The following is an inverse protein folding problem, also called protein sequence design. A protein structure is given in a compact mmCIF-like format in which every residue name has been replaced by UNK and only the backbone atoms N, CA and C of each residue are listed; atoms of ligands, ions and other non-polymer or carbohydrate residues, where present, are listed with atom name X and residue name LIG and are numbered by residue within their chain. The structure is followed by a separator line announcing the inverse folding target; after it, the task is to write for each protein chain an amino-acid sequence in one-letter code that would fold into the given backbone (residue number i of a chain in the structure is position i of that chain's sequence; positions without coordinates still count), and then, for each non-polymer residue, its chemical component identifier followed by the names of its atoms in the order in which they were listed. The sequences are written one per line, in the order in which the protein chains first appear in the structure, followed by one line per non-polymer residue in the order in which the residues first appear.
data_IF_431927605995
#
_entry.id   IF_431927605995
#
_cell.length_a   1.000
_cell.length_b   1.000
_cell.length_c   1.000
_cell.angle_alpha   90.00
_cell.angle_beta   90.00
_cell.angle_gamma   90.00
#
_symmetry.space_group_name_H-M   'P 1'
#
loop_
_entity.id
_entity.type
_entity.pdbx_description
1 polymer ?
#
# COMPACT_ATOMS: atom_id res chain seq x y z
N UNK A 1 24.42 -19.54 -14.29
CA UNK A 1 23.48 -17.97 -14.15
C UNK A 1 22.19 -18.15 -14.26
N UNK A 2 21.14 -18.73 -13.62
CA UNK A 2 19.91 -19.09 -13.89
C UNK A 2 19.03 -18.28 -13.41
N UNK A 3 17.87 -17.66 -14.22
CA UNK A 3 16.93 -16.33 -14.14
C UNK A 3 15.87 -16.98 -13.02
N UNK A 4 16.18 -17.93 -12.62
CA UNK A 4 15.02 -18.37 -10.94
C UNK A 4 16.04 -17.90 -10.13
N UNK A 5 17.05 -17.61 -10.34
CA UNK A 5 18.32 -17.83 -8.87
C UNK A 5 18.06 -15.86 -9.03
N UNK A 6 18.08 -15.04 -9.67
CA UNK A 6 17.73 -13.86 -9.45
C UNK A 6 16.17 -13.85 -8.62
N UNK A 7 15.87 -14.28 -9.56
CA UNK A 7 14.08 -14.00 -8.76
C UNK A 7 14.04 -14.63 -7.15
N UNK A 8 14.68 -15.92 -7.05
CA UNK A 8 15.08 -15.91 -5.51
C UNK A 8 15.72 -14.98 -5.00
N UNK A 9 16.41 -14.20 -5.16
CA UNK A 9 17.56 -13.24 -4.43
C UNK A 9 16.73 -12.12 -4.31
N UNK A 10 16.10 -11.81 -5.46
CA UNK A 10 15.19 -10.45 -5.45
C UNK A 10 14.18 -10.27 -4.34
N UNK A 11 13.40 -11.58 -4.41
CA UNK A 11 12.61 -11.91 -3.20
C UNK A 11 12.75 -11.84 -2.05
N UNK A 12 14.17 -12.56 -1.58
CA UNK A 12 15.09 -13.09 -0.32
C UNK A 12 15.13 -11.14 0.35
N UNK A 13 15.90 -10.52 -1.05
CA UNK A 13 15.91 -9.13 -0.72
C UNK A 13 15.07 -8.26 -0.44
N UNK A 14 13.79 -8.57 -1.15
CA UNK A 14 12.49 -7.88 -0.82
C UNK A 14 12.09 -8.27 1.21
N UNK A 15 12.16 -9.05 1.13
CA UNK A 15 11.81 -9.33 2.71
C UNK A 15 12.55 -9.12 3.60
N UNK A 16 13.84 -9.09 3.31
CA UNK A 16 15.04 -8.66 4.05
C UNK A 16 14.58 -7.22 4.49
N UNK A 17 14.26 -6.53 3.84
CA UNK A 17 14.23 -5.06 3.38
C UNK A 17 12.90 -4.66 4.30
N UNK A 18 12.46 -5.30 3.73
CA UNK A 18 10.63 -4.56 4.49
C UNK A 18 10.42 -5.15 5.66
N UNK A 19 11.61 -6.49 6.84
CA UNK A 19 12.10 -6.11 8.17
C UNK A 19 12.58 -5.44 8.71
N UNK A 20 13.87 -5.04 8.13
CA UNK A 20 14.96 -4.14 8.40
C UNK A 20 14.10 -2.77 8.56
N UNK A 21 13.49 -2.62 7.92
CA UNK A 21 12.53 -0.88 7.80
C UNK A 21 11.97 -0.88 9.27
N UNK A 22 11.27 -1.62 9.83
CA UNK A 22 10.60 -1.36 10.85
C UNK A 22 10.89 -0.52 12.02
N UNK A 23 12.13 -0.63 12.42
CA UNK A 23 12.13 -0.22 13.69
C UNK A 23 12.27 1.82 12.98
N UNK A 24 12.33 1.81 11.78
CA UNK A 24 12.64 3.50 11.44
C UNK A 24 10.94 3.85 11.00
N UNK A 25 9.57 3.70 11.23
CA UNK A 25 8.84 4.15 11.29
C UNK A 25 8.41 3.86 9.63
N UNK A 26 8.70 2.92 9.00
CA UNK A 26 8.39 2.35 7.86
C UNK A 26 7.60 1.13 7.84
N UNK A 27 6.65 0.65 6.96
CA UNK A 27 5.87 -0.22 6.91
C UNK A 27 6.08 -0.66 4.97
N UNK A 28 6.78 -1.71 4.93
CA UNK A 28 6.13 -2.11 3.74
C UNK A 28 4.74 -2.63 3.73
N UNK A 29 4.01 -2.23 2.47
CA UNK A 29 2.81 -2.96 2.25
C UNK A 29 2.28 -3.16 1.20
N UNK A 30 1.19 -4.17 1.65
CA UNK A 30 0.80 -4.93 -0.29
C UNK A 30 0.10 -4.04 -0.46
N UNK A 31 0.06 -2.93 -1.74
CA UNK A 31 -0.90 -2.12 -2.16
C UNK A 31 -0.78 -1.85 -3.89
N UNK A 32 -1.62 -1.02 -4.21
CA UNK A 32 -1.52 -0.40 -5.54
C UNK A 32 -1.68 1.46 -5.17
N UNK A 33 -0.60 1.98 -5.51
CA UNK A 33 -0.88 3.48 -5.19
C UNK A 33 -0.79 4.37 -6.17
N UNK A 34 -1.64 5.24 -6.68
CA UNK A 34 -1.96 5.96 -7.13
C UNK A 34 -2.17 7.37 -7.34
N UNK A 35 -1.51 8.44 -7.75
CA UNK A 35 -0.39 9.23 -7.36
C UNK A 35 -1.60 10.52 -7.75
N UNK A 36 -1.71 11.47 -7.84
CA UNK A 36 -2.18 12.98 -8.03
C UNK A 36 -1.71 13.93 -7.56
N UNK A 37 -0.96 15.09 -7.87
CA UNK A 37 -0.28 16.55 -7.68
C UNK A 37 0.21 15.60 -6.63
N UNK A 38 1.18 14.97 -6.24
CA UNK A 38 2.02 14.72 -4.96
C UNK A 38 1.21 14.50 -3.95
N UNK A 39 0.09 13.98 -3.59
CA UNK A 39 -0.80 13.26 -3.12
C UNK A 39 -1.10 12.06 -3.41
N UNK A 40 -1.38 11.02 -2.48
CA UNK A 40 -1.65 9.29 -2.83
C UNK A 40 -2.58 8.88 -2.58
N UNK A 41 -3.06 7.98 -2.90
CA UNK A 41 -4.50 7.06 -2.18
C UNK A 41 -3.92 5.46 -2.61
N UNK A 42 -3.82 4.72 -1.49
CA UNK A 42 -3.39 3.52 -1.42
C UNK A 42 -4.56 2.58 -1.65
N UNK A 43 -4.55 1.65 -2.51
CA UNK A 43 -5.28 0.68 -2.47
C UNK A 43 -4.94 -0.80 -1.98
N UNK A 44 -5.75 -1.36 -0.91
CA UNK A 44 -5.51 -2.52 -0.27
C UNK A 44 -6.35 -3.65 -0.68
N UNK A 45 -5.97 -4.64 0.25
CA UNK A 45 -7.12 -5.59 0.13
C UNK A 45 -5.94 -7.03 -0.45
N UNK A 46 -6.67 -8.15 -0.60
CA UNK A 46 -6.03 -9.35 -0.54
C UNK A 46 -5.50 -9.72 -2.30
N UNK A 47 -4.50 -10.60 -2.23
CA UNK A 47 -4.32 -11.07 -3.79
C UNK A 47 -5.69 -11.41 -4.90
N UNK A 48 -5.95 -10.67 -5.63
CA UNK A 48 -7.12 -10.89 -6.51
C UNK A 48 -8.35 -10.03 -6.42
N UNK A 49 -7.87 -8.86 -5.18
CA UNK A 49 -9.31 -8.30 -5.02
C UNK A 49 -9.53 -6.91 -6.19
N UNK A 50 -8.48 -7.12 -6.68
CA UNK A 50 -8.68 -5.93 -8.19
C UNK A 50 -8.06 -4.37 -7.74
N UNK A 51 -6.63 -4.43 -7.02
CA UNK A 51 -5.66 -3.49 -6.42
C UNK A 51 -5.74 -2.87 -8.45
N UNK A 52 -4.96 -3.52 -8.93
CA UNK A 52 -3.84 -2.92 -10.13
C UNK A 52 -5.39 -2.79 -10.81
N UNK A 53 -6.27 -3.23 -10.78
CA UNK A 53 -7.61 -3.05 -11.86
C UNK A 53 -7.95 -1.76 -11.74
N UNK A 54 -8.49 -1.13 -10.21
CA UNK A 54 -9.00 0.48 -9.56
C UNK A 54 -7.46 1.02 -9.35
N UNK A 55 -6.57 0.85 -9.91
CA UNK A 55 -5.32 2.17 -9.80
C UNK A 55 -5.46 2.61 -11.44
N UNK A 56 -6.14 1.33 -12.56
CA UNK A 56 -5.87 1.30 -13.92
C UNK A 56 -6.64 2.37 -14.67
N UNK A 57 -8.15 2.34 -13.49
CA UNK A 57 -9.24 2.67 -13.86
C UNK A 57 -9.20 4.34 -13.33
N UNK A 58 -8.38 4.63 -12.23
CA UNK A 58 -8.15 6.06 -11.56
C UNK A 58 -7.28 6.84 -12.59
N UNK A 59 -6.26 5.98 -13.64
CA UNK A 59 -5.63 6.42 -14.45
C UNK A 59 -6.57 7.08 -15.89
N UNK A 60 -7.57 5.83 -15.93
CA UNK A 60 -8.13 5.98 -17.37
C UNK A 60 -8.94 7.49 -16.82
N UNK A 61 -10.12 7.10 -15.80
CA UNK A 61 -10.78 8.42 -15.75
C UNK A 61 -10.49 9.60 -15.13
N UNK A 62 -9.40 9.41 -14.15
CA UNK A 62 -8.83 11.19 -13.78
C UNK A 62 -7.66 11.28 -14.09
N UNK A 63 -7.89 12.65 -14.89
CA UNK A 63 -6.78 13.34 -15.22
C UNK A 63 -5.24 13.71 -14.48
N UNK A 64 -4.17 13.50 -15.01
CA UNK A 64 -3.05 13.81 -14.78
C UNK A 64 -3.22 12.27 -13.30
N UNK A 65 -3.94 11.62 -13.06
CA UNK A 65 -3.32 10.39 -12.52
C UNK A 65 -2.66 9.62 -12.58
N UNK A 66 -1.49 9.22 -11.99
CA UNK A 66 -0.32 8.26 -12.20
C UNK A 66 0.28 7.21 -11.68
N UNK A 67 0.26 5.89 -11.92
CA UNK A 67 1.09 5.18 -11.33
C UNK A 67 1.70 5.58 -10.05
N UNK A 68 2.42 5.51 -8.76
CA UNK A 68 3.22 5.50 -8.07
C UNK A 68 4.04 4.01 -7.78
N UNK A 69 3.90 3.26 -7.31
CA UNK A 69 3.62 1.68 -7.22
C UNK A 69 3.07 0.94 -7.54
N UNK A 70 2.56 -0.21 -8.01
CA UNK A 70 1.93 -1.39 -7.78
C UNK A 70 2.41 -2.78 -7.50
N UNK A 71 2.16 -3.03 -6.29
CA UNK A 71 2.68 -4.01 -4.94
C UNK A 71 2.97 -4.10 -3.94
N UNK A 72 4.13 -3.39 -3.87
CA UNK A 72 5.02 -3.63 -2.71
C UNK A 72 5.89 -1.77 -2.05
N UNK A 73 5.34 -0.95 -2.05
CA UNK A 73 5.18 0.36 -1.91
C UNK A 73 5.80 0.44 -0.40
N UNK A 74 6.56 1.60 -0.09
CA UNK A 74 7.18 1.62 1.11
C UNK A 74 6.25 2.93 1.77
N UNK A 75 5.68 2.94 2.84
CA UNK A 75 5.25 4.16 3.24
C UNK A 75 5.80 4.09 4.86
N UNK A 76 6.06 5.41 4.90
CA UNK A 76 6.72 6.32 5.83
C UNK A 76 6.64 7.21 6.60
N UNK A 77 6.52 7.32 7.97
CA UNK A 77 6.01 8.36 9.06
C UNK A 77 7.60 9.42 8.75
N UNK A 78 7.85 10.46 8.42
CA UNK A 78 8.54 11.38 8.38
C UNK A 78 8.67 12.00 9.22
N UNK A 79 10.01 12.49 9.86
CA UNK A 79 10.88 13.72 11.25
C UNK A 79 9.71 14.66 11.19
N UNK A 80 8.96 15.15 10.45
CA UNK A 80 7.99 16.88 10.72
C UNK A 80 6.81 15.65 10.75
N UNK A 81 6.51 14.16 11.23
CA UNK A 81 5.33 13.49 11.33
C UNK A 81 4.29 13.26 9.76
N UNK A 82 4.62 14.04 8.89
CA UNK A 82 3.72 13.55 7.62
C UNK A 82 4.03 11.91 7.10
N UNK A 83 3.15 11.95 6.62
CA UNK A 83 3.00 9.82 6.35
C UNK A 83 3.08 10.24 4.53
N UNK A 84 4.17 9.63 3.76
CA UNK A 84 4.21 9.48 2.63
C UNK A 84 4.66 8.08 2.25
N UNK A 85 4.64 7.95 0.64
CA UNK A 85 4.27 6.70 -0.34
C UNK A 85 5.26 6.83 -0.70
N UNK A 86 6.31 5.79 -0.87
CA UNK A 86 7.42 5.85 -1.70
C UNK A 86 7.49 4.43 -2.93
N UNK A 87 7.61 5.08 -4.00
CA UNK A 87 7.85 3.86 -4.91
C UNK A 87 9.14 3.10 -4.59
N UNK A 88 9.37 2.11 -4.85
CA UNK A 88 10.21 0.47 -4.44
C UNK A 88 10.50 -0.38 -5.97
N UNK A 89 12.02 -0.75 -5.90
CA UNK A 89 12.30 -1.63 -7.07
C UNK A 89 11.45 -2.64 -7.16
N UNK A 90 10.45 -3.45 -5.91
CA UNK A 90 9.64 -4.28 -6.96
C UNK A 90 7.89 -3.55 -7.11
N UNK A 91 7.70 -4.44 -7.87
CA UNK A 91 6.11 -4.15 -8.90
C UNK A 91 5.67 -5.27 -9.13
N UNK A 92 4.49 -5.37 -9.19
CA UNK A 92 3.55 -6.59 -9.39
C UNK A 92 3.32 -6.67 -11.10
N UNK A 93 2.13 -7.18 -11.15
CA UNK A 93 2.02 -7.33 -12.98
C UNK A 93 1.77 -6.33 -13.47
N UNK A 94 2.02 -5.05 -12.82
CA UNK A 94 2.53 -3.58 -13.73
C UNK A 94 3.67 -3.67 -13.27
N UNK A 95 4.82 -3.34 -14.60
CA UNK A 95 6.17 -2.74 -13.88
C UNK A 95 5.90 -1.74 -13.71
N UNK A 96 6.46 -0.99 -12.29
CA UNK A 96 6.17 0.48 -12.32
C UNK A 96 7.49 0.79 -10.92
N UNK A 97 8.67 1.37 -11.43
CA UNK A 97 9.99 1.41 -10.84
C UNK A 97 10.50 2.81 -10.50
N UNK A 98 9.33 3.59 -9.57
CA UNK A 98 9.33 5.18 -9.68
C UNK A 98 10.17 5.28 -8.95
N UNK A 99 11.31 5.88 -8.73
CA UNK A 99 11.96 6.46 -7.44
C UNK A 99 11.40 7.96 -6.84
N UNK A 100 9.96 7.85 -6.14
CA UNK A 100 8.83 9.01 -6.60
C UNK A 100 8.49 8.86 -5.11
N UNK A 101 7.92 9.97 -4.45
CA UNK A 101 6.84 10.21 -3.21
C UNK A 101 6.16 10.85 -3.16
N UNK A 102 4.85 10.54 -2.24
CA UNK A 102 3.59 11.49 -2.55
C UNK A 102 3.67 11.06 -1.07
N UNK A 103 2.50 12.28 -0.81
CA UNK A 103 1.89 12.56 0.78
C UNK A 103 0.87 11.24 0.31
N UNK A 104 0.66 10.98 1.42
CA UNK A 104 -0.76 9.86 1.82
C UNK A 104 -2.08 10.49 2.22
N UNK A 105 -2.67 10.75 1.19
CA UNK A 105 -4.49 11.09 1.06
C UNK A 105 -5.00 10.09 2.37
N UNK A 106 -5.26 9.08 1.58
CA UNK A 106 -6.03 8.00 2.05
C UNK A 106 -5.74 6.43 1.95
N UNK A 107 -6.09 5.33 3.24
CA UNK A 107 -6.36 4.17 2.74
C UNK A 107 -7.28 3.70 2.31
N UNK A 108 -7.69 2.83 1.47
CA UNK A 108 -8.47 2.02 0.43
C UNK A 108 -8.95 0.74 0.30
N UNK A 109 -9.22 -0.03 1.40
CA UNK A 109 -9.42 -1.44 1.56
C UNK A 109 -10.77 -2.07 0.54
N UNK A 110 -10.14 -2.33 -0.66
CA UNK A 110 -11.26 -2.93 -1.78
C UNK A 110 -11.66 -4.31 -1.28
N UNK A 111 -13.05 -4.24 -1.63
CA UNK A 111 -13.93 -5.39 -1.79
C UNK A 111 -14.64 -5.77 -2.78
N UNK A 112 -14.55 -6.76 -3.44
CA UNK A 112 -15.79 -7.24 -4.41
C UNK A 112 -16.69 -6.85 -4.26
N UNK A 113 -18.04 -6.31 -4.83
CA UNK A 113 -19.37 -6.32 -4.81
C UNK A 113 -19.67 -6.16 -6.03
N UNK A 114 -21.34 -6.71 -5.87
CA UNK A 114 -22.03 -6.08 -7.27
C UNK A 114 -22.99 -4.15 -6.86
N UNK A 115 -22.59 -3.78 -6.02
CA UNK A 115 -22.59 -2.50 -5.73
C UNK A 115 -21.36 -1.50 -5.20
N UNK A 116 -21.58 0.08 -5.50
CA UNK A 116 -20.10 0.47 -5.50
C UNK A 116 -20.76 1.34 -3.98
N UNK A 117 -20.15 1.45 -2.93
CA UNK A 117 -20.33 1.79 -1.79
C UNK A 117 -19.26 2.12 -1.36
N UNK A 118 -18.35 4.13 -0.85
CA UNK A 118 -17.47 4.13 0.10
C UNK A 118 -18.26 4.30 1.47
N UNK A 119 -17.11 3.05 2.61
CA UNK A 119 -17.46 3.73 4.23
C UNK A 119 -16.03 3.44 4.81
N UNK A 120 -15.98 4.89 5.62
CA UNK A 120 -15.36 5.03 6.40
C UNK A 120 -14.98 3.97 7.60
N UNK A 121 -14.14 3.47 8.01
CA UNK A 121 -13.72 2.44 9.11
C UNK A 121 -13.14 3.31 10.37
N UNK A 122 -13.37 2.67 11.08
CA UNK A 122 -13.33 3.45 12.18
C UNK A 122 -12.49 2.39 13.36
N UNK A 123 -11.51 2.61 14.63
CA UNK A 123 -11.07 1.56 15.53
C UNK A 123 -10.45 0.38 14.87
N UNK A 124 -10.83 -0.60 15.33
CA UNK A 124 -10.18 -2.10 14.99
C UNK A 124 -10.16 -1.99 13.65
N UNK A 125 -11.35 -1.94 13.03
CA UNK A 125 -11.43 -2.11 11.30
C UNK A 125 -10.83 -1.40 10.61
N UNK A 126 -9.86 -0.45 10.44
CA UNK A 126 -9.13 0.58 10.56
C UNK A 126 -7.77 -0.04 10.63
N UNK A 127 -7.73 -0.34 11.73
CA UNK A 127 -6.33 -1.13 11.94
C UNK A 127 -6.19 -2.64 11.46
N UNK A 128 -7.07 -3.43 11.32
CA UNK A 128 -6.63 -4.55 11.22
C UNK A 128 -6.75 -4.56 8.98
N UNK A 129 -7.46 -3.75 8.64
CA UNK A 129 -7.11 -3.25 7.24
C UNK A 129 -5.77 -3.14 6.54
N UNK A 130 -5.10 -1.90 7.33
CA UNK A 130 -3.62 -1.98 7.41
C UNK A 130 -2.85 -2.94 7.62
N UNK A 131 -3.03 -3.27 8.57
CA UNK A 131 -2.07 -4.79 9.59
C UNK A 131 -2.24 -5.17 8.43
N UNK A 132 -3.26 -6.12 8.27
CA UNK A 132 -3.01 -7.00 7.24
C UNK A 132 -2.58 -6.79 5.93
N UNK A 133 -2.55 -6.05 5.65
CA UNK A 133 -1.56 -5.07 4.59
C UNK A 133 0.07 -5.20 4.56
N UNK A 134 0.56 -5.57 5.73
CA UNK A 134 1.83 -4.90 6.07
C UNK A 134 2.73 -6.35 6.17
N UNK A 135 3.74 -6.36 5.26
CA UNK A 135 4.37 -7.56 5.81
C UNK A 135 5.33 -7.03 7.15
N UNK A 136 5.30 -8.43 8.18
CA UNK A 136 5.85 -8.57 9.38
C UNK A 136 6.76 -9.93 9.50
N UNK A 137 7.38 -10.29 10.47
CA UNK A 137 8.16 -11.39 11.14
C UNK A 137 7.23 -12.00 12.18
N UNK A 138 6.53 -12.51 12.37
CA UNK A 138 5.90 -12.89 13.58
C UNK A 138 7.00 -13.61 14.59
N UNK A 139 8.32 -13.91 14.53
CA UNK A 139 9.23 -14.43 15.25
C UNK A 139 10.38 -13.31 15.93
N UNK A 140 10.38 -11.89 15.29
CA UNK A 140 10.72 -10.90 15.89
C UNK A 140 9.92 -9.77 16.82
N UNK A 141 9.77 -10.18 17.61
CA UNK A 141 8.80 -10.14 18.73
C UNK A 141 8.91 -8.27 18.73
N UNK A 142 10.49 -7.58 18.72
CA UNK A 142 10.54 -6.18 18.85
C UNK A 142 10.47 -5.35 17.44
N UNK A 143 10.71 -6.14 16.21
CA UNK A 143 10.38 -5.72 15.01
C UNK A 143 8.46 -5.47 14.96
N UNK A 144 7.91 -6.47 15.32
CA UNK A 144 6.22 -6.94 15.31
C UNK A 144 6.03 -5.72 16.11
N UNK A 145 6.76 -5.39 17.75
CA UNK A 145 5.90 -3.92 18.19
C UNK A 145 6.34 -3.24 17.65
N UNK A 146 7.60 -3.19 16.56
CA UNK A 146 7.54 -1.85 15.97
C UNK A 146 6.64 -1.46 14.97
N UNK A 147 6.42 -2.50 13.73
CA UNK A 147 5.41 -2.75 13.14
C UNK A 147 3.69 -1.97 13.43
N UNK A 148 3.39 -2.62 14.54
CA UNK A 148 2.30 -2.34 15.34
C UNK A 148 2.14 -0.67 15.80
N UNK A 149 3.14 -0.65 15.80
CA UNK A 149 2.85 0.85 16.61
C UNK A 149 2.93 1.48 15.69
N UNK A 150 3.42 1.38 14.24
CA UNK A 150 3.79 2.07 13.32
C UNK A 150 2.59 2.31 12.25
N UNK A 151 1.95 1.23 12.40
CA UNK A 151 0.54 1.21 11.90
C UNK A 151 -0.74 2.18 12.43
N UNK A 152 -0.48 1.60 14.41
CA UNK A 152 -1.07 3.03 14.99
C UNK A 152 -1.14 4.47 14.62
N UNK A 153 0.53 4.79 14.66
CA UNK A 153 0.64 6.47 14.39
C UNK A 153 0.27 6.77 13.00
N UNK A 154 0.29 6.15 11.40
CA UNK A 154 -0.15 6.39 10.86
C UNK A 154 -1.93 6.54 10.62
N UNK A 155 -2.55 5.57 11.56
CA UNK A 155 -3.79 5.69 11.47
C UNK A 155 -4.96 6.66 12.38
N UNK A 156 -3.68 7.32 13.28
CA UNK A 156 -3.94 8.99 14.08
C UNK A 156 -3.78 10.11 13.19
N UNK A 157 -3.64 9.00 11.87
CA UNK A 157 -3.31 10.81 10.49
C UNK A 157 -3.96 10.45 9.54
N UNK A 158 -3.94 9.01 8.97
CA UNK A 158 -4.86 8.99 7.28
C UNK A 158 -6.01 8.00 8.01
N UNK A 159 -7.04 8.10 7.39
CA UNK A 159 -8.42 8.00 7.30
C UNK A 159 -8.21 6.66 6.10
N UNK A 160 -8.69 5.76 6.88
CA UNK A 160 -9.23 4.47 5.72
C UNK A 160 -10.71 4.29 5.78
N UNK A 161 -10.87 3.72 4.62
CA UNK A 161 -12.01 3.55 3.74
C UNK A 161 -12.13 2.27 3.28
N UNK A 162 -13.51 1.56 3.76
CA UNK A 162 -13.54 0.56 2.62
C UNK A 162 -14.59 0.85 1.46
N UNK A 163 -14.12 0.43 0.15
CA UNK A 163 -14.90 0.66 -0.95
C UNK A 163 -15.38 -1.12 -1.98
N UNK A 164 -16.19 -0.93 -1.37
CA UNK A 164 -17.24 -2.29 -1.83
C UNK A 164 -17.49 -1.77 -3.33
N UNK A 165 -17.08 -2.26 -4.74
CA UNK A 165 -17.12 -1.63 -5.35
C UNK A 165 -16.90 -2.79 -6.89
N UNK A 166 -17.62 -2.41 -8.27
CA UNK A 166 -17.55 -3.38 -9.14
C UNK A 166 -16.58 -2.53 -9.90
N UNK A 167 -15.68 -3.11 -10.72
CA UNK A 167 -14.49 -2.26 -11.93
C UNK A 167 -15.12 -1.64 -12.86
N UNK A 168 -15.63 -0.44 -12.24
CA UNK A 168 -16.11 0.49 -13.26
C UNK A 168 -15.80 2.14 -13.33
N UNK A 169 -16.03 2.73 -13.50
CA UNK A 169 -15.88 4.13 -13.68
C UNK A 169 -16.80 5.10 -12.40
N UNK A 170 -18.07 3.96 -11.89
CA UNK A 170 -18.77 4.92 -10.88
C UNK A 170 -17.95 4.64 -9.39
N UNK A 171 -16.84 3.13 -9.85
CA UNK A 171 -16.06 3.16 -8.58
C UNK A 171 -14.93 4.33 -8.10
N UNK A 172 -14.81 5.04 -9.24
CA UNK A 172 -13.76 6.00 -8.78
C UNK A 172 -14.20 7.69 -9.02
#
# INVERSE_FOLDING_TARGET
DDPSDFFFINRLVMIVYGVAIAPHHMLKIHASVTELEGNALLFLGTSGTGKSTHSRLWRKFVPRATLLNDDEPILRIMEDGEVRVFGCPWGGSTPCYRNASAHVTALVHLRQSPENKLTKLRGRDSFDSLYSSTAFLHSDKKRHLATFDTVADVLEQIPVYRLDCRPDEEAV
#
